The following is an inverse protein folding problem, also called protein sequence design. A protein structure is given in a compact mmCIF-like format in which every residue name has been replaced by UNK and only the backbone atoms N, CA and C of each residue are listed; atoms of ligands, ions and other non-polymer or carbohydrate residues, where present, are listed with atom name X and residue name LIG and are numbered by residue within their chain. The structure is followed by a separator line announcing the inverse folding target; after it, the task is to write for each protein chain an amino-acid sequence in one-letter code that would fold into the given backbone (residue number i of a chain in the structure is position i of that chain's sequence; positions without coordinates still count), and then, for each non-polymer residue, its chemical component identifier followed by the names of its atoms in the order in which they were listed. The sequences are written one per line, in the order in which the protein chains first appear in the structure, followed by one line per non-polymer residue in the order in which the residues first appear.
data_IF_656403869062
#
_entry.id   IF_656403869062
#
_cell.length_a   1.000
_cell.length_b   1.000
_cell.length_c   1.000
_cell.angle_alpha   90.00
_cell.angle_beta   90.00
_cell.angle_gamma   90.00
#
_symmetry.space_group_name_H-M   'P 1'
#
loop_
_entity.id
_entity.type
_entity.pdbx_description
1 polymer ?
#
# COMPACT_ATOMS: atom_id res chain seq x y z
N UNK A 1 24.47 -51.14 35.33
CA UNK A 1 24.48 -49.47 35.13
C UNK A 1 24.04 -49.04 36.35
N UNK A 2 24.64 -47.90 36.63
CA UNK A 2 24.88 -46.97 37.57
C UNK A 2 23.55 -46.31 37.99
N UNK A 3 22.73 -46.20 39.06
CA UNK A 3 21.41 -45.53 39.25
C UNK A 3 21.14 -44.28 38.76
N UNK A 4 22.38 -43.62 38.87
CA UNK A 4 22.85 -42.10 38.75
C UNK A 4 22.91 -41.80 37.54
N UNK A 5 23.67 -42.79 36.36
CA UNK A 5 23.69 -42.50 35.17
C UNK A 5 22.44 -42.49 34.41
N UNK A 6 21.80 -43.65 34.97
CA UNK A 6 19.83 -43.95 34.31
C UNK A 6 19.23 -43.04 34.77
N UNK A 7 19.08 -41.82 35.80
CA UNK A 7 18.92 -40.98 36.24
C UNK A 7 19.49 -39.35 35.09
N UNK A 8 20.69 -39.26 35.12
CA UNK A 8 20.89 -38.43 34.21
C UNK A 8 20.61 -38.58 32.98
N UNK A 9 20.30 -39.73 31.98
CA UNK A 9 20.09 -39.87 31.18
C UNK A 9 18.49 -39.75 30.99
N UNK A 10 17.70 -40.38 31.55
CA UNK A 10 16.46 -39.85 32.07
C UNK A 10 15.92 -38.63 31.68
N UNK A 11 16.61 -37.82 32.81
CA UNK A 11 16.75 -35.91 32.51
C UNK A 11 17.03 -35.58 31.72
N UNK A 12 18.06 -36.49 30.94
CA UNK A 12 18.34 -35.28 29.46
C UNK A 12 17.44 -35.86 28.42
N UNK A 13 17.00 -37.03 28.27
CA UNK A 13 16.20 -37.05 27.44
C UNK A 13 14.35 -36.18 27.71
N UNK A 14 14.01 -35.93 28.85
CA UNK A 14 13.09 -35.27 29.55
C UNK A 14 13.42 -34.06 29.15
N UNK A 15 14.62 -33.52 29.32
CA UNK A 15 14.89 -31.86 28.48
C UNK A 15 15.06 -32.10 26.93
N UNK A 16 15.33 -33.21 26.53
CA UNK A 16 15.17 -33.27 25.08
C UNK A 16 13.54 -33.10 24.82
N UNK A 17 12.91 -33.83 25.04
CA UNK A 17 11.51 -33.72 24.79
C UNK A 17 10.50 -32.52 24.90
N UNK A 18 11.19 -31.73 26.12
CA UNK A 18 10.68 -30.61 26.54
C UNK A 18 11.22 -29.15 25.45
N UNK A 19 12.46 -29.93 25.04
CA UNK A 19 12.86 -28.90 24.18
C UNK A 19 12.16 -29.03 22.67
N UNK A 20 11.67 -30.18 22.18
CA UNK A 20 10.72 -30.48 21.30
C UNK A 20 9.55 -29.81 21.42
N UNK A 21 9.19 -29.61 22.25
CA UNK A 21 7.80 -28.96 22.62
C UNK A 21 7.66 -27.52 22.61
N UNK A 22 9.03 -26.88 22.85
CA UNK A 22 9.77 -25.49 22.79
C UNK A 22 9.55 -25.00 21.40
N UNK A 23 9.69 -25.68 19.90
CA UNK A 23 9.59 -25.51 18.57
C UNK A 23 7.82 -25.88 18.18
N UNK A 24 6.86 -25.56 19.33
CA UNK A 24 5.34 -25.94 19.28
C UNK A 24 4.61 -24.88 19.15
N UNK A 25 4.84 -24.08 19.74
CA UNK A 25 4.27 -22.70 19.73
C UNK A 25 4.76 -21.79 18.79
N UNK A 26 3.94 -21.89 17.53
CA UNK A 26 3.65 -20.91 16.61
C UNK A 26 3.88 -19.84 16.71
N UNK A 27 4.81 -18.78 16.06
CA UNK A 27 5.21 -17.14 16.20
C UNK A 27 3.94 -16.57 16.31
N UNK A 28 3.63 -15.73 17.09
CA UNK A 28 2.05 -15.10 17.38
C UNK A 28 2.18 -14.12 16.36
N UNK A 29 0.74 -14.04 15.76
CA UNK A 29 0.60 -13.14 14.30
C UNK A 29 1.06 -11.69 14.25
N UNK A 30 1.29 -11.40 14.76
CA UNK A 30 1.61 -9.65 15.01
C UNK A 30 3.41 -9.87 14.70
N UNK A 31 3.88 -10.88 15.61
CA UNK A 31 5.15 -10.90 15.67
C UNK A 31 5.68 -11.72 14.31
N UNK A 32 5.12 -12.80 13.85
CA UNK A 32 5.09 -13.31 12.53
C UNK A 32 4.51 -12.06 11.23
N UNK A 33 4.01 -11.12 10.69
CA UNK A 33 3.76 -10.25 10.51
C UNK A 33 4.95 -8.93 10.13
N UNK A 34 5.12 -9.05 11.63
CA UNK A 34 6.58 -8.34 11.65
C UNK A 34 7.81 -8.52 10.82
N UNK A 35 7.76 -9.94 11.20
CA UNK A 35 9.24 -10.40 10.32
C UNK A 35 9.55 -10.82 8.88
N UNK A 36 8.13 -11.19 8.96
CA UNK A 36 7.45 -11.14 7.21
C UNK A 36 7.56 -10.41 6.09
N UNK A 37 7.07 -9.13 7.43
CA UNK A 37 7.91 -7.67 6.14
C UNK A 37 8.72 -7.04 6.18
N UNK A 38 9.45 -7.50 7.41
CA UNK A 38 10.67 -7.32 7.61
C UNK A 38 11.95 -7.83 6.35
N UNK A 39 11.50 -9.16 6.09
CA UNK A 39 12.10 -10.00 5.13
C UNK A 39 11.41 -9.49 3.60
N UNK A 40 10.68 -9.62 3.68
CA UNK A 40 10.07 -9.07 2.38
C UNK A 40 10.76 -7.57 1.97
N UNK A 41 10.90 -6.55 3.27
CA UNK A 41 12.01 -5.33 2.69
C UNK A 41 13.46 -5.37 2.54
N UNK A 42 13.88 -7.20 2.47
CA UNK A 42 15.38 -7.38 1.68
C UNK A 42 15.38 -8.30 0.49
N UNK A 43 13.75 -8.55 -0.37
CA UNK A 43 13.74 -8.45 -1.53
C UNK A 43 14.67 -7.95 -2.43
N UNK A 44 15.76 -8.55 -3.42
CA UNK A 44 16.00 -8.26 -4.63
C UNK A 44 15.61 -8.01 -5.98
N UNK A 45 14.60 -9.17 -6.06
CA UNK A 45 13.82 -8.85 -7.52
C UNK A 45 12.33 -9.58 -7.12
N UNK A 46 11.43 -9.74 -7.84
CA UNK A 46 10.15 -10.33 -7.80
C UNK A 46 9.50 -9.50 -9.11
N UNK A 47 8.15 -10.68 -9.70
CA UNK A 47 7.40 -10.11 -10.13
C UNK A 47 6.54 -9.93 -9.32
N UNK A 48 5.25 -8.89 -9.93
CA UNK A 48 3.85 -8.90 -9.01
C UNK A 48 2.80 -9.23 -10.16
N UNK A 49 1.74 -9.16 -9.38
CA UNK A 49 0.34 -9.09 -9.78
C UNK A 49 -0.71 -8.44 -8.67
N UNK A 50 -1.33 -7.55 -9.59
CA UNK A 50 -2.33 -7.03 -8.52
C UNK A 50 -3.74 -6.51 -8.67
N UNK A 51 -4.72 -6.02 -8.22
CA UNK A 51 -5.66 -4.90 -8.91
C UNK A 51 -6.01 -4.46 -7.52
N UNK A 52 -6.82 -3.25 -8.41
CA UNK A 52 -7.51 -2.21 -7.52
C UNK A 52 -9.05 -2.64 -7.89
N UNK A 53 -10.03 -2.41 -6.87
CA UNK A 53 -11.29 -2.11 -6.91
C UNK A 53 -12.28 -1.45 -6.25
N UNK A 54 -13.22 -0.92 -6.72
CA UNK A 54 -14.18 0.03 -6.04
C UNK A 54 -15.32 -0.99 -5.59
N UNK A 55 -15.46 -1.88 -4.27
CA UNK A 55 -15.98 -2.56 -4.04
C UNK A 55 -17.57 -1.71 -3.66
N UNK A 56 -17.91 -0.60 -3.41
CA UNK A 56 -18.95 0.10 -2.74
C UNK A 56 -18.76 1.71 -3.35
N UNK A 57 -19.72 2.13 -3.93
CA UNK A 57 -19.56 3.72 -3.98
C UNK A 57 -21.06 4.30 -3.98
N UNK A 58 -21.66 4.81 -2.37
CA UNK A 58 -23.46 5.18 -2.65
C UNK A 58 -23.05 6.85 -2.32
N UNK A 59 -23.44 7.81 -3.20
CA UNK A 59 -23.67 9.16 -3.26
C UNK A 59 -24.53 9.07 -2.71
N UNK A 60 -24.83 10.26 -1.51
CA UNK A 60 -26.14 11.09 -1.55
C UNK A 60 -26.64 11.91 -2.30
N UNK A 61 -28.65 11.60 -2.20
CA UNK A 61 -29.23 11.89 -3.43
C UNK A 61 -28.85 13.20 -3.80
N UNK A 62 -28.69 14.42 -2.84
CA UNK A 62 -28.58 15.77 -3.57
C UNK A 62 -27.21 15.75 -4.35
N UNK A 63 -26.16 14.46 -4.32
CA UNK A 63 -25.03 14.58 -4.64
C UNK A 63 -25.23 13.45 -6.49
N UNK A 64 -26.24 13.20 -7.00
CA UNK A 64 -26.45 12.42 -7.36
C UNK A 64 -27.40 13.17 -8.82
N UNK A 65 -26.91 14.26 -9.34
CA UNK A 65 -27.57 15.06 -10.65
C UNK A 65 -27.43 14.26 -11.88
N UNK A 66 -28.33 14.70 -12.49
CA UNK A 66 -28.53 14.05 -13.84
C UNK A 66 -26.94 14.12 -14.41
N UNK A 67 -25.68 15.15 -14.16
CA UNK A 67 -24.82 15.16 -14.69
C UNK A 67 -23.52 14.06 -14.05
N UNK A 68 -23.91 13.83 -13.05
CA UNK A 68 -23.22 12.43 -12.50
C UNK A 68 -23.53 11.31 -12.46
N UNK A 69 -24.66 10.63 -12.54
CA UNK A 69 -25.14 9.65 -12.62
C UNK A 69 -24.41 8.44 -13.55
N UNK A 70 -24.11 9.43 -15.11
CA UNK A 70 -23.34 8.72 -16.00
C UNK A 70 -22.00 7.98 -15.52
N UNK A 71 -21.29 8.67 -14.84
CA UNK A 71 -20.54 8.44 -14.46
C UNK A 71 -20.03 7.72 -13.26
N UNK A 72 -20.81 7.78 -12.17
CA UNK A 72 -20.69 6.62 -11.13
C UNK A 72 -20.82 5.56 -11.94
N UNK A 73 -22.10 5.15 -12.73
CA UNK A 73 -21.98 3.82 -12.77
C UNK A 73 -20.74 3.14 -13.58
N UNK A 74 -19.93 4.16 -14.56
CA UNK A 74 -18.88 3.82 -15.02
C UNK A 74 -17.82 3.94 -13.85
N UNK A 75 -17.48 4.11 -12.77
CA UNK A 75 -16.61 4.19 -11.80
C UNK A 75 -17.00 2.69 -11.01
N UNK A 76 -17.97 2.66 -10.41
CA UNK A 76 -18.22 0.78 -10.01
C UNK A 76 -18.01 0.03 -10.57
N UNK A 77 -17.79 -0.22 -12.13
CA UNK A 77 -17.65 -1.30 -12.69
C UNK A 77 -15.92 -1.20 -13.28
N UNK A 78 -15.35 -0.14 -13.52
CA UNK A 78 -14.18 -0.13 -13.43
C UNK A 78 -13.27 -1.00 -13.04
N UNK A 79 -12.38 -1.92 -13.49
CA UNK A 79 -11.41 -2.29 -12.96
C UNK A 79 -9.93 -1.89 -13.12
N UNK A 80 -9.07 -1.80 -12.27
CA UNK A 80 -7.37 -1.24 -12.57
C UNK A 80 -6.65 -2.46 -12.20
N UNK A 81 -5.70 -2.81 -12.79
CA UNK A 81 -4.75 -3.91 -12.61
C UNK A 81 -3.59 -3.20 -12.84
N UNK A 82 -2.52 -4.59 -12.13
CA UNK A 82 -1.47 -3.60 -12.02
C UNK A 82 -0.57 -5.00 -12.20
N UNK A 83 0.27 -5.25 -12.95
CA UNK A 83 2.00 -6.42 -13.31
C UNK A 83 2.95 -5.84 -13.46
N UNK A 84 3.74 -6.72 -13.25
CA UNK A 84 5.35 -6.19 -13.54
C UNK A 84 6.48 -7.13 -12.87
N UNK A 85 7.50 -6.58 -13.11
CA UNK A 85 9.27 -6.68 -12.18
C UNK A 85 9.80 -5.39 -12.15
N UNK A 86 10.22 -6.00 -10.67
CA UNK A 86 11.32 -5.00 -9.71
C UNK A 86 12.46 -6.03 -9.92
N UNK A 87 13.39 -5.48 -9.77
CA UNK A 87 15.10 -5.72 -9.50
C UNK A 87 15.95 -4.64 -8.64
N UNK A 88 16.59 -5.08 -7.78
CA UNK A 88 17.12 -3.81 -6.75
C UNK A 88 18.39 -3.22 -7.28
N UNK A 89 19.12 -4.35 -8.04
CA UNK A 89 20.71 -3.90 -8.32
C UNK A 89 20.81 -4.57 -9.86
N UNK A 90 21.07 -3.88 -10.74
CA UNK A 90 20.84 -2.72 -10.90
C UNK A 90 19.12 -2.32 -10.63
N UNK A 91 18.51 -1.07 -10.29
CA UNK A 91 17.27 -0.76 -9.82
C UNK A 91 16.52 -0.22 -11.02
N UNK A 92 15.66 -1.21 -11.18
CA UNK A 92 14.76 -1.28 -12.54
C UNK A 92 13.41 -1.73 -11.82
N UNK A 93 11.97 -0.65 -12.04
CA UNK A 93 11.21 -1.38 -11.54
C UNK A 93 9.96 -1.18 -13.04
N UNK A 94 9.49 -2.60 -13.46
CA UNK A 94 8.60 -1.90 -14.36
C UNK A 94 6.92 -2.19 -13.82
N UNK A 95 6.04 -1.60 -14.47
CA UNK A 95 4.66 -1.61 -14.15
C UNK A 95 3.57 -0.88 -15.40
N UNK A 96 3.23 -2.61 -15.54
CA UNK A 96 1.82 -2.04 -16.55
C UNK A 96 0.61 -2.08 -15.81
N UNK A 97 -0.11 -1.00 -16.12
CA UNK A 97 -1.12 -0.13 -15.02
C UNK A 97 -2.33 -0.67 -16.67
N UNK A 98 -3.34 -1.36 -16.59
CA UNK A 98 -4.39 -1.97 -16.91
C UNK A 98 -5.67 -1.29 -16.30
N UNK A 99 -6.10 -0.57 -16.76
CA UNK A 99 -7.17 0.21 -17.17
C UNK A 99 -8.51 -0.27 -17.62
N UNK A 100 -9.95 -1.13 -17.47
CA UNK A 100 -10.71 -1.69 -18.01
C UNK A 100 -12.02 -0.97 -17.48
N UNK A 101 -12.50 -0.46 -19.03
CA UNK A 101 -13.84 0.37 -18.54
C UNK A 101 -15.16 -0.60 -18.91
N UNK A 102 -16.30 -1.18 -18.67
CA UNK A 102 -17.00 -2.23 -18.91
C UNK A 102 -18.28 -1.21 -19.73
N UNK A 103 -18.81 -2.37 -20.64
CA UNK A 103 -20.01 -1.01 -21.03
C UNK A 103 -20.22 -1.36 -22.88
N UNK A 104 -21.10 -0.39 -23.15
CA UNK A 104 -20.84 -0.83 -24.40
C UNK A 104 -19.80 -0.47 -26.16
N UNK A 105 -19.35 0.22 -24.83
CA UNK A 105 -17.98 0.95 -26.18
C UNK A 105 -16.81 0.80 -24.56
N UNK A 106 -17.09 -0.87 -24.44
CA UNK A 106 -16.27 -1.71 -23.47
C UNK A 106 -14.60 -1.23 -24.26
N UNK A 107 -13.69 -0.31 -23.63
CA UNK A 107 -12.36 0.30 -23.79
C UNK A 107 -11.39 -0.60 -23.01
N UNK A 108 -10.28 -0.97 -23.04
CA UNK A 108 -9.33 -1.37 -22.25
C UNK A 108 -7.91 -0.86 -22.83
N UNK A 109 -7.47 -0.15 -21.91
CA UNK A 109 -5.84 0.70 -21.70
C UNK A 109 -5.19 -0.02 -20.82
N UNK A 110 -3.54 -0.35 -21.59
CA UNK A 110 -2.59 -0.62 -20.96
C UNK A 110 -1.71 0.89 -20.62
N UNK A 111 -0.70 1.16 -19.78
CA UNK A 111 0.17 2.36 -19.53
C UNK A 111 1.45 1.52 -18.88
N UNK A 112 2.15 1.30 -19.94
CA UNK A 112 3.60 1.07 -19.21
C UNK A 112 4.29 1.76 -18.56
N UNK A 113 4.89 1.49 -17.26
CA UNK A 113 5.87 2.38 -16.63
C UNK A 113 7.20 1.75 -16.49
N UNK A 114 8.04 2.37 -16.59
CA UNK A 114 9.44 2.04 -16.62
C UNK A 114 10.26 2.87 -15.67
N UNK A 115 10.55 2.54 -14.55
CA UNK A 115 11.87 3.29 -13.53
C UNK A 115 12.89 2.63 -13.85
N UNK A 116 13.46 3.70 -14.34
CA UNK A 116 15.24 2.93 -14.20
C UNK A 116 16.36 4.03 -14.29
N UNK A 117 17.58 3.74 -14.33
CA UNK A 117 18.69 5.02 -13.96
C UNK A 117 17.87 6.98 -13.43
N UNK A 118 17.56 6.56 -12.20
CA UNK A 118 16.71 8.01 -11.74
C UNK A 118 15.79 8.51 -12.88
N UNK A 119 15.24 7.97 -13.99
CA UNK A 119 14.19 8.87 -14.97
C UNK A 119 13.04 7.50 -14.88
N UNK A 120 12.10 7.86 -14.85
CA UNK A 120 10.60 7.37 -15.58
C UNK A 120 10.16 7.41 -16.70
N UNK A 121 9.98 6.62 -17.68
CA UNK A 121 9.37 6.50 -18.86
C UNK A 121 8.00 5.70 -18.96
N UNK A 122 7.34 6.44 -19.45
CA UNK A 122 5.85 6.25 -19.46
C UNK A 122 5.26 6.31 -20.52
N UNK A 123 4.51 5.35 -21.45
CA UNK A 123 4.03 5.20 -22.28
C UNK A 123 2.89 5.46 -22.75
N UNK A 124 2.28 6.19 -23.70
CA UNK A 124 1.50 7.65 -23.74
C UNK A 124 0.18 6.12 -24.84
N UNK A 125 -0.47 5.49 -23.84
CA UNK A 125 -1.64 4.66 -25.22
C UNK A 125 -2.21 5.44 -25.89
N UNK A 126 -2.53 4.86 -27.24
CA UNK A 126 -3.44 5.44 -27.66
C UNK A 126 -5.32 5.65 -27.42
N UNK A 127 -5.40 6.88 -26.97
CA UNK A 127 -6.68 6.81 -26.91
C UNK A 127 -7.69 7.46 -27.73
N UNK A 128 -8.80 6.77 -27.77
CA UNK A 128 -9.97 6.91 -28.90
C UNK A 128 -10.27 8.70 -28.81
N UNK A 129 -10.55 9.22 -29.61
CA UNK A 129 -11.08 10.82 -29.70
C UNK A 129 -9.88 11.67 -28.53
N UNK A 130 -8.55 11.20 -28.22
CA UNK A 130 -7.71 12.07 -27.96
C UNK A 130 -6.70 12.09 -29.11
N UNK A 131 -6.81 13.91 -29.76
CA UNK A 131 -5.62 13.41 -30.89
C UNK A 131 -4.29 13.77 -30.27
N UNK A 132 -3.78 12.59 -30.07
CA UNK A 132 -2.35 12.52 -29.60
C UNK A 132 -1.20 12.62 -30.93
N UNK A 133 -1.42 12.87 -32.31
CA UNK A 133 -0.55 12.88 -33.08
C UNK A 133 0.51 11.84 -33.16
N UNK A 134 2.06 11.67 -33.14
CA UNK A 134 3.06 11.09 -33.03
C UNK A 134 3.20 10.92 -31.57
N UNK A 135 2.31 11.57 -30.75
CA UNK A 135 2.99 10.49 -29.49
C UNK A 135 2.32 9.64 -28.61
N UNK A 136 1.61 9.01 -29.98
CA UNK A 136 0.31 8.09 -29.30
C UNK A 136 1.34 6.88 -28.98
N UNK A 137 1.31 5.95 -28.50
CA UNK A 137 2.21 4.91 -28.76
C UNK A 137 3.73 5.03 -28.01
N UNK A 138 4.39 6.42 -28.15
CA UNK A 138 5.57 6.06 -27.72
C UNK A 138 5.73 6.15 -26.18
N UNK A 139 7.20 6.35 -25.48
CA UNK A 139 7.98 6.54 -24.41
C UNK A 139 7.71 7.91 -24.20
N UNK A 140 7.12 9.01 -23.10
CA UNK A 140 7.89 9.72 -22.76
C UNK A 140 8.61 9.81 -21.52
N UNK A 141 10.33 10.37 -21.50
CA UNK A 141 10.38 10.34 -20.56
C UNK A 141 10.53 11.66 -19.76
N UNK A 142 10.22 11.22 -18.02
CA UNK A 142 10.26 12.02 -17.11
C UNK A 142 11.64 11.63 -16.83
N UNK A 143 11.83 13.43 -15.99
CA UNK A 143 13.08 13.74 -15.16
C UNK A 143 12.54 13.93 -13.68
N UNK A 144 12.25 13.62 -12.63
CA UNK A 144 11.70 13.61 -11.50
C UNK A 144 11.93 14.96 -10.99
N UNK A 145 13.42 15.03 -11.03
CA UNK A 145 13.86 16.10 -10.62
C UNK A 145 14.08 17.48 -11.30
N UNK A 146 13.71 17.15 -12.82
CA UNK A 146 13.32 18.34 -13.59
C UNK A 146 11.95 19.11 -13.33
N UNK A 147 11.30 18.21 -12.74
CA UNK A 147 10.14 18.41 -13.13
C UNK A 147 9.36 19.81 -11.14
N UNK A 148 10.43 19.67 -10.85
CA UNK A 148 10.36 20.64 -9.65
C UNK A 148 10.79 22.27 -9.88
N UNK A 149 11.18 22.12 -11.16
CA UNK A 149 11.36 23.71 -11.61
C UNK A 149 10.35 24.82 -12.57
N UNK A 150 9.06 23.88 -12.87
CA UNK A 150 8.31 24.56 -13.06
C UNK A 150 7.14 24.68 -12.09
N UNK A 151 6.08 26.11 -12.25
CA UNK A 151 4.86 26.43 -11.25
C UNK A 151 4.34 25.13 -10.97
N UNK A 152 4.37 23.81 -10.97
CA UNK A 152 3.67 22.68 -10.49
C UNK A 152 4.57 21.91 -9.21
N UNK A 153 3.44 21.39 -8.28
CA UNK A 153 4.59 20.74 -7.37
C UNK A 153 6.03 20.22 -7.96
N UNK A 154 6.95 19.97 -7.10
CA UNK A 154 7.83 19.48 -7.66
C UNK A 154 7.40 17.79 -7.16
N UNK A 155 7.87 16.85 -8.47
CA UNK A 155 7.64 15.20 -7.89
C UNK A 155 8.78 15.14 -6.88
N UNK A 156 8.26 14.12 -5.86
CA UNK A 156 9.82 14.54 -4.48
C UNK A 156 10.56 13.18 -4.98
N UNK A 157 11.68 13.42 -5.30
CA UNK A 157 13.09 12.72 -5.59
C UNK A 157 12.60 11.13 -5.11
N UNK A 158 12.52 10.28 -5.62
CA UNK A 158 12.10 8.82 -5.83
C UNK A 158 13.01 7.58 -5.04
N UNK A 159 13.77 8.58 -3.65
CA UNK A 159 14.74 7.47 -3.38
C UNK A 159 13.86 6.26 -2.20
N UNK A 160 14.12 5.08 -3.37
CA UNK A 160 13.71 3.53 -3.00
C UNK A 160 14.38 3.31 -1.45
N UNK A 161 15.47 3.24 -1.35
CA UNK A 161 15.95 3.16 -0.11
C UNK A 161 15.76 3.78 1.20
N UNK A 162 15.57 5.42 0.88
CA UNK A 162 14.66 6.11 2.34
C UNK A 162 13.51 6.11 2.48
N UNK A 163 12.51 5.37 1.40
CA UNK A 163 10.80 5.12 0.82
C UNK A 163 11.04 3.47 2.07
N UNK A 164 11.75 2.47 1.66
CA UNK A 164 11.75 1.52 2.61
C UNK A 164 12.21 1.88 4.03
N UNK A 165 13.37 2.59 4.41
CA UNK A 165 13.87 2.61 5.39
C UNK A 165 12.06 3.60 6.90
N UNK A 166 12.07 4.66 6.03
CA UNK A 166 10.69 5.14 6.33
C UNK A 166 9.48 4.19 6.77
N UNK A 167 9.14 3.45 5.77
CA UNK A 167 8.05 2.65 5.72
C UNK A 167 8.39 1.45 6.66
N UNK A 168 9.27 0.78 6.64
CA UNK A 168 10.15 0.09 7.58
C UNK A 168 10.47 0.77 9.19
N UNK A 169 10.50 1.93 9.66
CA UNK A 169 10.74 2.36 10.53
C UNK A 169 9.20 2.84 10.99
N UNK A 170 8.40 3.56 10.73
CA UNK A 170 6.95 4.32 10.88
C UNK A 170 5.98 2.52 10.93
N UNK A 171 6.33 1.55 10.10
CA UNK A 171 5.65 0.39 10.72
C UNK A 171 5.68 -0.54 12.00
N UNK A 172 7.35 -0.19 12.44
CA UNK A 172 7.71 -0.43 13.55
C UNK A 172 6.92 0.36 14.09
N UNK A 173 6.75 1.35 15.14
CA UNK A 173 6.22 2.52 15.63
C UNK A 173 4.78 1.69 15.20
N UNK A 174 4.06 1.61 14.36
CA UNK A 174 2.51 1.11 14.49
C UNK A 174 2.35 -0.17 14.63
N UNK A 175 3.22 -0.90 14.76
CA UNK A 175 3.20 -2.02 15.67
C UNK A 175 3.29 -2.06 17.07
N UNK A 176 4.68 -1.35 17.65
CA UNK A 176 4.87 -1.49 19.12
C UNK A 176 3.28 -0.69 19.64
N UNK A 177 2.50 -0.19 19.29
CA UNK A 177 1.61 0.64 19.83
C UNK A 177 0.01 -0.28 19.86
N UNK A 178 0.14 -1.21 19.26
CA UNK A 178 -1.04 -1.83 18.88
C UNK A 178 -1.13 -3.52 19.38
N UNK A 179 -1.86 -4.07 20.26
CA UNK A 179 -1.88 -5.09 21.09
C UNK A 179 -2.44 -6.60 19.99
N UNK A 180 -1.94 -8.19 20.15
CA UNK A 180 -1.99 -8.77 19.70
C UNK A 180 -3.49 -9.32 19.33
N UNK A 181 -4.31 -8.29 20.34
CA UNK A 181 -5.69 -9.67 20.50
C UNK A 181 -6.71 -8.33 20.12
N UNK A 182 -6.61 -7.17 20.10
CA UNK A 182 -7.34 -6.47 19.38
C UNK A 182 -7.43 -6.46 17.72
N UNK A 183 -5.83 -6.50 17.67
CA UNK A 183 -5.88 -6.10 15.91
C UNK A 183 -5.18 -7.19 14.76
N UNK A 184 -4.89 -8.73 15.53
CA UNK A 184 -3.89 -8.91 15.00
C UNK A 184 -4.27 -11.07 14.74
N UNK A 185 -4.96 -11.18 13.76
CA UNK A 185 -5.61 -12.54 13.86
C UNK A 185 -5.24 -13.77 12.80
N UNK A 186 -5.02 -14.52 13.33
CA UNK A 186 -4.72 -15.65 12.08
C UNK A 186 -5.63 -16.33 11.21
N UNK A 187 -6.28 -16.17 10.32
CA UNK A 187 -6.83 -16.44 9.60
C UNK A 187 -7.04 -17.65 8.29
N UNK A 188 -8.06 -18.64 8.30
CA UNK A 188 -7.72 -19.65 6.91
C UNK A 188 -7.84 -18.65 5.33
N UNK A 189 -7.40 -19.83 4.93
CA UNK A 189 -7.45 -19.53 3.25
C UNK A 189 -8.94 -19.21 2.49
N UNK A 190 -9.66 -20.07 3.06
CA UNK A 190 -10.94 -20.06 2.70
C UNK A 190 -11.57 -19.16 3.41
N UNK A 191 -11.27 -18.16 4.35
CA UNK A 191 -12.27 -16.90 5.08
C UNK A 191 -11.44 -16.08 4.51
N UNK A 192 -10.83 -16.09 3.47
CA UNK A 192 -10.03 -14.80 2.74
C UNK A 192 -11.24 -14.64 1.41
N UNK A 193 -11.35 -13.50 1.22
CA UNK A 193 -12.27 -13.91 -0.35
C UNK A 193 -11.32 -13.29 -1.35
N UNK A 194 -11.46 -13.67 -2.40
CA UNK A 194 -10.69 -13.23 -3.76
C UNK A 194 -9.24 -13.49 -3.46
N UNK A 195 -8.83 -14.32 -3.26
CA UNK A 195 -7.75 -14.97 -2.99
C UNK A 195 -7.61 -15.45 -4.54
N UNK A 196 -5.82 -15.16 -5.31
CA UNK A 196 -6.02 -16.34 -5.95
C UNK A 196 -5.76 -17.94 -6.07
N UNK A 197 -6.30 -18.66 -6.22
CA UNK A 197 -6.67 -19.86 -6.56
C UNK A 197 -5.94 -21.16 -5.95
N UNK A 198 -4.33 -20.39 -6.56
CA UNK A 198 -3.30 -21.15 -6.83
C UNK A 198 -2.01 -20.89 -5.97
N UNK A 199 -2.41 -19.43 -5.11
CA UNK A 199 -1.86 -19.39 -3.95
C UNK A 199 -1.24 -19.72 -2.74
N UNK A 200 0.22 -20.49 -2.57
CA UNK A 200 0.56 -21.03 -2.07
C UNK A 200 1.28 -20.23 -0.25
N UNK A 201 0.70 -20.24 0.43
CA UNK A 201 1.28 -19.65 1.74
C UNK A 201 1.46 -20.23 2.65
N UNK A 202 1.91 -20.55 4.19
CA UNK A 202 1.81 -21.46 4.87
C UNK A 202 1.53 -20.72 6.49
N UNK A 203 0.86 -19.48 5.93
CA UNK A 203 -0.14 -18.54 6.61
C UNK A 203 -0.71 -17.54 6.48
N UNK A 204 -1.71 -17.20 6.58
CA UNK A 204 -2.75 -15.56 6.28
C UNK A 204 -2.93 -15.07 7.70
N UNK A 205 -2.47 -13.74 7.82
CA UNK A 205 -3.00 -13.07 9.11
C UNK A 205 -3.15 -11.63 8.66
N UNK A 206 -4.15 -11.41 9.14
CA UNK A 206 -5.34 -10.37 9.10
C UNK A 206 -4.73 -9.58 10.47
N UNK A 207 -4.20 -8.04 9.70
CA UNK A 207 -4.52 -6.88 10.70
C UNK A 207 -6.04 -6.38 10.78
N UNK A 208 -6.85 -5.76 11.21
CA UNK A 208 -8.32 -5.21 10.79
C UNK A 208 -8.60 -4.23 12.21
N UNK A 209 -9.34 -3.35 11.72
CA UNK A 209 -9.72 -1.81 12.01
C UNK A 209 -11.01 -2.18 12.13
N UNK A 210 -12.20 -1.89 13.07
CA UNK A 210 -13.60 -1.77 12.52
C UNK A 210 -14.16 -1.38 13.62
N UNK A 211 -15.26 -1.40 13.74
CA UNK A 211 -16.32 -0.52 14.70
C UNK A 211 -15.76 -0.65 16.06
N UNK A 212 -15.74 -1.91 16.45
CA UNK A 212 -15.66 -2.44 17.40
C UNK A 212 -13.93 -1.95 18.63
N UNK A 213 -12.99 -1.97 17.32
CA UNK A 213 -11.52 -1.61 18.57
C UNK A 213 -10.88 -0.66 18.00
N UNK A 214 -11.83 0.63 16.85
CA UNK A 214 -11.51 1.56 16.16
C UNK A 214 -11.41 2.38 17.56
N UNK A 215 -12.30 2.88 18.45
CA UNK A 215 -11.73 3.61 19.53
C UNK A 215 -10.04 3.44 20.44
N UNK A 216 -10.05 1.93 20.23
CA UNK A 216 -8.61 1.57 20.84
C UNK A 216 -7.33 2.20 20.25
N UNK A 217 -7.93 2.09 18.42
CA UNK A 217 -6.85 2.09 17.74
C UNK A 217 -6.76 3.50 17.43
N UNK A 218 -7.81 4.70 17.72
CA UNK A 218 -7.48 6.35 17.35
C UNK A 218 -7.01 6.29 18.61
N UNK A 219 -7.23 6.04 19.77
CA UNK A 219 -6.64 6.57 21.10
C UNK A 219 -4.61 6.18 21.16
N UNK A 220 -4.60 4.89 20.87
CA UNK A 220 -3.18 4.59 20.66
C UNK A 220 -2.46 5.18 19.62
N UNK A 221 -3.54 5.95 17.98
CA UNK A 221 -2.80 6.40 17.22
C UNK A 221 -2.46 8.26 17.87
N UNK A 222 -3.32 8.33 18.43
CA UNK A 222 -2.87 10.04 18.85
C UNK A 222 -2.41 10.39 19.95
N UNK A 223 -2.44 9.37 20.77
CA UNK A 223 -1.30 9.02 21.88
C UNK A 223 -0.35 9.30 21.80
N UNK A 224 0.48 7.62 21.09
CA UNK A 224 1.42 7.28 20.97
C UNK A 224 2.36 6.80 19.39
N UNK A 225 1.48 7.13 18.22
CA UNK A 225 1.83 6.62 16.99
C UNK A 225 2.25 7.75 16.12
N UNK A 226 1.06 8.85 16.52
CA UNK A 226 1.45 9.85 15.54
C UNK A 226 2.50 10.90 16.45
N UNK A 227 2.57 11.54 17.38
CA UNK A 227 3.58 12.26 18.37
C UNK A 227 5.03 11.05 17.39
N UNK A 228 5.17 9.70 17.95
CA UNK A 228 6.41 8.81 17.25
C UNK A 228 6.98 9.06 15.89
N UNK A 229 5.78 8.84 15.23
CA UNK A 229 6.33 8.96 13.27
C UNK A 229 6.81 10.63 13.74
N UNK A 230 6.11 11.30 13.91
CA UNK A 230 6.53 13.40 14.07
C UNK A 230 7.78 13.29 14.47
N UNK A 231 8.33 11.93 15.39
CA UNK A 231 9.93 12.42 16.18
C UNK A 231 10.52 11.40 15.06
N UNK A 232 10.33 11.00 14.50
CA UNK A 232 10.92 10.15 13.00
C UNK A 232 10.84 11.11 12.02
N UNK A 233 10.48 11.73 11.61
CA UNK A 233 10.42 12.75 10.73
C UNK A 233 11.48 13.70 11.01
N UNK A 234 10.87 13.99 12.20
CA UNK A 234 11.69 15.08 12.48
C UNK A 234 13.34 15.06 12.75
N UNK A 235 13.64 13.44 13.11
CA UNK A 235 15.17 13.15 13.08
C UNK A 235 15.76 12.83 11.63
N UNK A 236 15.18 13.19 10.53
CA UNK A 236 15.64 12.84 9.48
C UNK A 236 15.14 13.95 8.41
N UNK A 237 16.53 14.21 7.93
CA UNK A 237 16.27 15.24 6.77
C UNK A 237 15.24 14.59 5.44
N UNK A 238 16.25 13.21 5.03
CA UNK A 238 15.63 12.85 4.17
C UNK A 238 14.49 12.28 4.14
N UNK A 239 13.79 12.17 4.93
CA UNK A 239 12.79 11.57 5.08
C UNK A 239 11.46 12.64 5.09
N UNK A 240 11.64 14.11 5.04
CA UNK A 240 11.13 15.39 5.34
C UNK A 240 11.18 15.73 3.94
N UNK A 241 12.20 15.60 3.34
CA UNK A 241 12.13 16.26 1.75
C UNK A 241 11.77 14.95 0.84
N UNK A 242 11.58 13.67 1.06
CA UNK A 242 10.84 12.50 0.63
C UNK A 242 9.06 13.06 0.62
N UNK A 243 8.92 13.28 1.76
CA UNK A 243 7.55 14.25 1.92
C UNK A 243 7.21 15.47 1.81
N UNK A 244 8.02 16.01 1.31
CA UNK A 244 8.09 17.48 1.22
C UNK A 244 7.36 18.47 2.51
N UNK A 245 7.71 17.71 3.60
CA UNK A 245 7.29 18.64 5.02
C UNK A 245 8.61 19.27 5.56
N UNK A 246 8.46 20.56 5.67
CA UNK A 246 9.31 21.09 6.47
C UNK A 246 9.42 20.91 8.11
N UNK A 247 10.44 21.11 8.85
CA UNK A 247 10.70 21.31 10.09
C UNK A 247 10.10 22.09 10.84
N UNK A 248 9.02 23.39 10.73
CA UNK A 248 8.26 23.89 11.38
C UNK A 248 7.17 23.66 11.61
N UNK A 249 6.31 22.78 10.46
CA UNK A 249 5.38 22.51 10.35
C UNK A 249 5.31 21.24 10.57
N UNK A 250 6.60 20.34 11.33
CA UNK A 250 6.31 19.05 11.87
C UNK A 250 6.37 19.45 13.46
N UNK A 251 7.21 20.55 13.77
CA UNK A 251 7.42 20.82 15.51
C UNK A 251 5.97 21.72 15.58
N UNK A 252 4.98 22.33 14.47
CA UNK A 252 3.59 22.51 14.84
C UNK A 252 2.83 21.76 15.32
N UNK A 253 3.00 20.88 14.61
CA UNK A 253 1.76 19.79 14.54
C UNK A 253 1.97 18.88 15.93
N UNK A 254 3.13 18.76 16.28
CA UNK A 254 3.82 18.24 17.58
C UNK A 254 3.08 18.91 18.76
N UNK A 255 3.39 20.36 18.61
CA UNK A 255 3.03 21.13 19.45
C UNK A 255 1.44 21.46 19.63
N UNK A 256 0.80 21.36 18.67
CA UNK A 256 -0.83 21.56 18.05
C UNK A 256 -1.29 20.12 19.20
N UNK A 257 -0.68 18.81 19.37
CA UNK A 257 -1.11 17.44 19.40
C UNK A 257 -0.63 17.43 20.98
N UNK A 258 0.24 18.47 21.51
CA UNK A 258 0.72 17.93 22.94
C UNK A 258 -0.31 19.15 23.43
N UNK A 259 -0.50 20.59 22.43
CA UNK A 259 -1.75 20.83 23.67
C UNK A 259 -2.81 20.49 23.99
N UNK A 260 -3.64 19.67 23.27
CA UNK A 260 -4.78 19.38 23.13
C UNK A 260 -4.86 18.48 24.43
N UNK A 261 -5.36 18.64 25.59
CA UNK A 261 -6.02 17.78 26.50
C UNK A 261 -6.75 16.56 26.08
N UNK A 262 -6.34 15.31 26.90
CA UNK A 262 -6.60 14.08 26.64
C UNK A 262 -8.07 13.95 26.18
N UNK A 263 -9.46 14.89 27.59
CA UNK A 263 -10.35 15.09 26.91
C UNK A 263 -10.95 15.64 25.43
N UNK A 264 -9.85 16.74 25.33
CA UNK A 264 -10.51 16.99 24.00
C UNK A 264 -10.27 16.39 22.92
N UNK A 265 -8.93 15.70 22.89
CA UNK A 265 -9.16 14.37 21.92
C UNK A 265 -10.24 13.59 21.80
N UNK A 266 -10.95 13.47 22.94
CA UNK A 266 -11.83 12.39 22.95
C UNK A 266 -12.92 13.07 22.83
N UNK A 267 -13.24 14.23 22.66
CA UNK A 267 -14.33 14.67 22.11
C UNK A 267 -14.40 14.73 20.36
N UNK A 268 -13.81 15.31 20.44
CA UNK A 268 -13.24 15.17 19.01
C UNK A 268 -13.33 13.81 18.39
N UNK A 269 -12.65 12.67 18.49
CA UNK A 269 -13.24 10.99 18.23
C UNK A 269 -14.67 11.21 18.23
N UNK A 270 -15.08 11.55 19.40
CA UNK A 270 -16.29 11.32 19.69
C UNK A 270 -17.52 12.01 18.64
N UNK A 271 -17.10 13.23 18.17
CA UNK A 271 -17.25 13.96 17.40
C UNK A 271 -17.05 13.37 15.67
N UNK A 272 -16.52 12.82 15.27
CA UNK A 272 -15.72 11.73 14.07
C UNK A 272 -16.88 10.64 14.43
N UNK A 273 -16.98 9.70 15.38
CA UNK A 273 -18.14 9.15 15.05
C UNK A 273 -19.30 9.04 15.10
N UNK A 274 -19.81 10.64 15.16
CA UNK A 274 -20.74 10.86 15.20
C UNK A 274 -21.56 10.58 13.09
N UNK A 275 -20.56 11.22 12.98
CA UNK A 275 -20.39 10.94 11.32
C UNK A 275 -19.57 10.11 10.18
N UNK A 276 -18.97 9.30 10.86
CA UNK A 276 -17.87 8.73 10.25
C UNK A 276 -18.53 6.69 10.92
N UNK A 277 -19.10 6.11 10.44
CA UNK A 277 -18.81 4.36 10.67
C UNK A 277 -17.72 3.58 10.05
N UNK A 278 -16.71 2.68 10.56
CA UNK A 278 -16.01 2.23 9.85
C UNK A 278 -16.40 1.15 9.80
N UNK A 279 -16.59 0.29 8.77
CA UNK A 279 -16.78 -0.98 8.88
C UNK A 279 -15.84 -1.97 8.53
N UNK A 280 -14.99 -1.74 8.23
CA UNK A 280 -13.76 -2.45 7.86
C UNK A 280 -12.54 -2.02 7.35
N UNK A 281 -11.36 -1.55 8.06
CA UNK A 281 -9.85 -1.66 7.25
C UNK A 281 -9.11 -2.58 7.80
N UNK A 282 -8.67 -3.30 6.61
CA UNK A 282 -8.01 -4.19 7.07
C UNK A 282 -6.77 -5.04 5.91
N UNK A 283 -5.46 -5.62 6.32
CA UNK A 283 -4.69 -5.39 5.47
C UNK A 283 -4.38 -7.48 5.89
N UNK A 284 -4.71 -8.43 4.83
CA UNK A 284 -5.27 -9.52 5.33
C UNK A 284 -3.49 -10.11 4.28
N UNK A 285 -2.71 -10.66 4.92
CA UNK A 285 -1.61 -10.67 4.47
C UNK A 285 -1.01 -12.41 4.58
N UNK A 286 -0.83 -13.06 3.44
CA UNK A 286 -0.14 -14.62 3.24
C UNK A 286 1.39 -14.67 2.98
N UNK A 287 1.82 -15.27 4.08
CA UNK A 287 2.88 -15.30 4.44
C UNK A 287 3.69 -16.97 4.31
N UNK A 288 4.58 -16.79 3.09
CA UNK A 288 5.78 -18.31 2.41
C UNK A 288 7.18 -18.11 3.20
N UNK A 289 7.39 -19.28 4.06
CA UNK A 289 8.68 -19.13 4.55
C UNK A 289 8.77 -17.97 5.64
N UNK A 290 9.56 -17.38 5.48
CA UNK A 290 9.44 -15.61 6.12
C UNK A 290 9.78 -14.28 5.36
N UNK A 291 8.12 -14.50 4.24
CA UNK A 291 8.34 -13.49 3.57
C UNK A 291 6.98 -13.16 2.66
N UNK A 292 6.21 -11.84 2.60
CA UNK A 292 4.82 -12.26 1.86
C UNK A 292 5.03 -12.41 0.32
N UNK A 293 3.89 -13.31 0.47
CA UNK A 293 3.80 -13.61 -0.85
C UNK A 293 2.47 -13.24 -1.42
N UNK A 294 1.57 -12.66 -0.93
CA UNK A 294 0.43 -11.84 -0.76
C UNK A 294 -0.02 -10.96 0.03
N UNK A 295 -0.70 -9.67 -0.19
CA UNK A 295 -1.49 -8.82 0.56
C UNK A 295 -2.72 -8.53 0.13
N UNK A 296 -3.83 -8.26 0.53
CA UNK A 296 -4.93 -7.78 0.08
C UNK A 296 -5.32 -6.31 1.48
N UNK A 297 -5.37 -5.74 0.96
CA UNK A 297 -6.00 -3.93 1.78
C UNK A 297 -7.81 -4.19 1.52
N UNK A 298 -8.55 -3.68 2.44
CA UNK A 298 -9.97 -3.86 2.68
C UNK A 298 -10.54 -2.79 3.13
N UNK A 299 -11.17 -1.21 2.65
CA UNK A 299 -11.60 -0.33 3.48
C UNK A 299 -13.18 -0.36 2.80
N UNK A 300 -13.85 0.19 4.17
CA UNK A 300 -14.71 0.42 3.98
C UNK A 300 -15.41 1.00 5.33
N UNK A 301 -16.01 2.38 4.53
CA UNK A 301 -16.57 3.73 5.62
C UNK A 301 -17.93 3.89 4.97
N UNK A 302 -18.92 4.14 6.42
CA UNK A 302 -20.05 5.04 5.85
C UNK A 302 -19.86 6.60 6.52
N UNK A 303 -19.98 7.27 5.92
CA UNK A 303 -19.95 9.25 6.38
C UNK A 303 -21.30 9.39 6.66
N UNK A 304 -22.27 9.93 7.17
CA UNK A 304 -23.26 11.17 7.24
C UNK A 304 -23.25 12.23 7.82
N UNK A 305 -23.87 13.05 6.94
CA UNK A 305 -23.89 14.84 7.03
C UNK A 305 -25.04 15.08 6.92
N UNK A 306 -26.00 16.17 7.48
CA UNK A 306 -27.39 16.39 7.34
C UNK A 306 -28.28 15.64 6.88
N UNK A 307 -28.49 14.53 7.59
CA UNK A 307 -29.20 13.11 7.41
C UNK A 307 -28.60 12.56 6.11
N UNK A 308 -27.93 12.76 5.63
CA UNK A 308 -28.01 12.35 4.45
C UNK A 308 -26.03 11.10 4.39
N UNK A 309 -26.16 9.96 3.72
CA UNK A 309 -25.40 9.05 4.12
C UNK A 309 -24.03 8.85 2.42
N UNK A 310 -22.97 8.75 2.82
CA UNK A 310 -21.98 8.24 1.77
C UNK A 310 -21.47 7.34 2.11
N UNK A 311 -21.02 6.12 1.36
CA UNK A 311 -20.24 5.28 1.54
C UNK A 311 -19.40 4.81 0.34
N UNK A 312 -18.43 4.36 0.88
CA UNK A 312 -16.99 3.96 -0.01
C UNK A 312 -16.25 2.80 0.37
N UNK A 313 -16.42 1.56 0.12
CA UNK A 313 -15.67 1.02 0.08
C UNK A 313 -14.67 -0.06 -1.42
N UNK A 314 -13.06 0.02 -0.70
CA UNK A 314 -12.02 -0.34 -1.89
C UNK A 314 -11.62 -1.18 -1.35
N UNK A 315 -11.02 -2.33 -2.11
CA UNK A 315 -9.68 -3.34 -1.96
C UNK A 315 -8.92 -3.21 -3.34
N UNK A 316 -7.29 -3.31 -2.95
CA UNK A 316 -6.57 -3.39 -3.29
C UNK A 316 -5.67 -4.95 -2.66
N UNK A 317 -5.07 -5.32 -3.81
CA UNK A 317 -4.53 -6.94 -3.97
C UNK A 317 -3.29 -6.80 -4.65
N UNK A 318 -2.13 -7.43 -3.92
CA UNK A 318 -0.76 -7.58 -5.03
C UNK A 318 -0.57 -9.25 -4.54
N UNK A 319 0.23 -9.68 -5.59
CA UNK A 319 0.96 -11.04 -5.29
C UNK A 319 1.87 -10.77 -5.74
N UNK A 320 2.91 -11.39 -4.94
CA UNK A 320 4.58 -11.57 -5.28
C UNK A 320 4.89 -12.89 -5.83
N UNK A 321 5.91 -12.96 -6.73
CA UNK A 321 6.13 -14.41 -6.89
C UNK A 321 7.68 -13.91 -7.74
N UNK A 322 8.31 -15.20 -8.47
CA UNK A 322 9.41 -15.47 -8.49
C UNK A 322 10.56 -13.87 -7.49
N UNK A 323 10.31 -14.35 -6.33
CA UNK A 323 11.08 -13.88 -5.84
C UNK A 323 12.57 -14.00 -5.44
N UNK A 324 13.63 -13.63 -5.60
CA UNK A 324 15.28 -13.20 -5.36
C UNK A 324 15.30 -14.33 -6.48
N UNK A 325 14.73 -14.36 -7.32
CA UNK A 325 15.18 -15.02 -8.75
C UNK A 325 15.21 -14.13 -10.35
N UNK A 326 15.99 -14.68 -11.41
CA UNK A 326 15.99 -13.59 -12.34
C UNK A 326 13.81 -13.64 -13.00
N UNK A 327 13.77 -11.97 -13.15
CA UNK A 327 12.71 -11.63 -13.74
C UNK A 327 12.79 -11.52 -14.78
N UNK A 328 11.34 -11.00 -15.56
CA UNK A 328 11.84 -10.48 -16.99
C UNK A 328 10.69 -9.28 -17.10
N UNK A 329 11.65 -8.58 -17.50
CA UNK A 329 10.18 -7.42 -17.89
C UNK A 329 10.36 -7.15 -19.53
N UNK A 330 9.11 -6.83 -19.35
CA UNK A 330 8.28 -6.90 -20.92
C UNK A 330 8.57 -5.71 -21.58
N UNK A 331 9.43 -4.77 -21.22
CA UNK A 331 9.93 -3.55 -21.66
C UNK A 331 11.61 -3.11 -21.77
N UNK A 332 12.08 -2.79 -22.54
CA UNK A 332 13.36 -2.12 -22.71
C UNK A 332 13.69 -0.81 -22.06
N UNK A 333 14.29 -0.07 -21.87
CA UNK A 333 14.29 1.15 -21.53
C UNK A 333 14.58 1.57 -22.50
N UNK A 334 13.76 2.89 -23.07
CA UNK A 334 13.43 3.29 -24.57
C UNK A 334 14.68 4.19 -24.89
N UNK A 335 14.78 4.25 -26.18
CA UNK A 335 16.15 5.18 -26.23
C UNK A 335 15.66 5.99 -27.43
N UNK A 336 14.70 6.40 -27.71
CA UNK A 336 14.01 7.30 -28.68
C UNK A 336 13.09 7.43 -27.41
N UNK A 337 12.83 8.19 -26.04
CA UNK A 337 11.44 8.54 -25.83
C UNK A 337 11.72 9.82 -25.75
N UNK A 338 10.20 10.24 -26.14
CA UNK A 338 9.81 11.78 -26.08
C UNK A 338 9.89 12.70 -24.66
N UNK A 339 10.69 14.06 -24.56
CA UNK A 339 10.61 14.30 -23.58
C UNK A 339 9.18 15.47 -23.41
N UNK A 340 8.75 15.83 -22.02
CA UNK A 340 7.35 16.44 -21.90
C UNK A 340 7.18 17.70 -22.85
N UNK A 341 8.47 18.18 -23.13
CA UNK A 341 8.02 19.26 -24.13
C UNK A 341 7.59 19.05 -25.00
N UNK A 342 8.31 18.01 -26.25
CA UNK A 342 7.38 17.34 -27.36
C UNK A 342 6.30 16.53 -26.82
N UNK A 343 6.16 16.35 -26.24
CA UNK A 343 4.86 15.42 -25.86
C UNK A 343 3.68 16.99 -25.84
N UNK A 344 4.03 17.73 -25.23
CA UNK A 344 3.64 19.01 -24.93
C UNK A 344 3.22 19.56 -26.33
N UNK A 345 3.94 19.82 -27.16
CA UNK A 345 3.83 20.15 -28.64
C UNK A 345 2.92 19.19 -29.34
N UNK A 346 2.83 17.96 -29.16
CA UNK A 346 2.45 17.36 -29.86
C UNK A 346 1.09 17.60 -29.67
N UNK A 347 0.65 17.87 -28.52
CA UNK A 347 -0.99 17.81 -27.42
C UNK A 347 -1.23 19.48 -27.90
N UNK A 348 -0.62 20.38 -27.87
CA UNK A 348 -0.80 21.51 -28.74
C UNK A 348 -1.31 21.72 -30.46
N UNK A 349 -0.61 21.16 -31.11
CA UNK A 349 -0.22 20.98 -32.16
C UNK A 349 -1.30 20.40 -33.06
N UNK A 350 -2.22 19.63 -32.51
CA UNK A 350 -3.16 18.85 -32.70
C UNK A 350 -4.57 19.13 -32.14
N UNK A 351 -4.44 20.15 -31.19
CA UNK A 351 -5.60 21.18 -30.71
C UNK A 351 -6.04 21.91 -31.82
N UNK A 352 -4.28 22.33 -32.38
CA UNK A 352 -4.86 23.68 -32.91
C UNK A 352 -4.79 23.58 -34.76
N UNK A 353 -4.86 22.12 -35.02
CA UNK A 353 -5.58 21.85 -36.11
C UNK A 353 -6.89 21.26 -36.30
#
# INVERSE_FOLDING_TARGET
MNKSRLAVLLVALLAAALAVTACGKKTPPKEALQKAWAASMEMKSFTFDGSLAIDELELPPSAQNEAVLPYLGMIENTSLSIRGAYTRDPLKLEAILKLTIPGDLAVSFEVPLIWANDKVYAKIPAIPMLPLGDAAGKFVEIDPAGLAEGEGAALPAFNVEVQRKLAGEALGIVFSHLDEEHFFREVKKEDVPGLPGDLKADRFIKFSIAQDNFDAFMQAFAENIMPEIIDLLLASEDYRSELQLTEEELKRAKEELAAKDPESLRNELEALKQNLTVHEISVTSAIKGDKLVYQKLKASFEAAEDGETTKIGFSFDIRYDNINKDVKFEHEIPEDALTMEELLQSLFSAFAS
#
